data_IF_409173800477
#
_entry.id   IF_409173800477
#
_cell.length_a   1.000
_cell.length_b   1.000
_cell.length_c   1.000
_cell.angle_alpha   90.00
_cell.angle_beta   90.00
_cell.angle_gamma   90.00
#
_symmetry.space_group_name_H-M   'P 1'
#
loop_
_entity.id
_entity.type
_entity.pdbx_description
1 polymer ?
#
# COMPACT_ATOMS: atom_id res chain seq x y z
N UNK A 1 -51.45 -3.34 -28.21
CA UNK A 1 -51.67 -3.69 -26.85
C UNK A 1 -50.04 -4.13 -26.51
N UNK A 2 -49.16 -3.64 -25.54
CA UNK A 2 -49.28 -4.10 -24.43
C UNK A 2 -48.33 -5.23 -24.07
N UNK A 3 -47.16 -5.33 -23.08
CA UNK A 3 -46.83 -4.09 -22.59
C UNK A 3 -45.50 -4.77 -21.97
N UNK A 4 -44.42 -3.20 -21.95
CA UNK A 4 -43.49 -3.38 -21.71
C UNK A 4 -43.23 -3.65 -20.39
N UNK A 5 -41.82 -4.74 -19.65
CA UNK A 5 -41.33 -4.42 -18.29
C UNK A 5 -40.19 -4.34 -18.39
N UNK A 6 -39.66 -3.60 -18.44
CA UNK A 6 -37.93 -3.47 -17.79
C UNK A 6 -37.41 -3.68 -16.22
N UNK A 7 -36.64 -4.68 -16.65
CA UNK A 7 -35.94 -4.80 -15.32
C UNK A 7 -34.49 -4.48 -14.78
N UNK A 8 -34.46 -3.31 -14.16
CA UNK A 8 -33.02 -2.62 -13.73
C UNK A 8 -32.74 -3.83 -13.10
N UNK A 9 -31.44 -4.25 -13.40
CA UNK A 9 -30.40 -4.64 -12.25
C UNK A 9 -29.50 -4.25 -11.52
N UNK A 10 -30.11 -3.48 -10.27
CA UNK A 10 -29.04 -2.87 -9.31
C UNK A 10 -27.73 -3.66 -8.94
N UNK A 11 -26.58 -3.89 -9.63
CA UNK A 11 -25.60 -3.97 -9.23
C UNK A 11 -25.20 -3.89 -7.54
N UNK A 12 -25.60 -4.61 -6.80
CA UNK A 12 -24.96 -4.16 -5.34
C UNK A 12 -23.10 -4.71 -5.48
N UNK A 13 -21.98 -3.78 -5.28
CA UNK A 13 -20.93 -3.67 -5.56
C UNK A 13 -20.90 -4.42 -3.93
N UNK A 14 -20.34 -5.55 -3.63
CA UNK A 14 -20.00 -6.41 -2.27
C UNK A 14 -18.33 -6.16 -2.26
N UNK A 15 -17.99 -5.48 -1.50
CA UNK A 15 -16.85 -5.68 -0.99
C UNK A 15 -16.37 -6.71 -0.04
N UNK A 16 -15.82 -7.47 -1.10
CA UNK A 16 -15.31 -9.12 -0.35
C UNK A 16 -14.44 -8.32 0.33
N UNK A 17 -14.21 -8.78 1.58
CA UNK A 17 -13.74 -9.02 2.76
C UNK A 17 -13.13 -10.09 2.84
N UNK A 18 -11.67 -10.16 2.97
CA UNK A 18 -10.82 -11.03 2.86
C UNK A 18 -10.00 -11.12 4.65
N UNK A 19 -10.06 -12.07 5.55
CA UNK A 19 -9.73 -12.02 6.44
C UNK A 19 -8.03 -12.04 6.41
N UNK A 20 -7.47 -11.88 7.50
CA UNK A 20 -5.87 -11.83 7.11
C UNK A 20 -6.30 -13.75 8.63
N UNK A 21 -4.68 -14.07 8.56
CA UNK A 21 -4.87 -14.78 9.19
C UNK A 21 -4.99 -14.97 11.15
N UNK A 22 -4.90 -13.16 11.35
CA UNK A 22 -5.11 -12.83 12.71
C UNK A 22 -6.64 -12.55 13.02
N UNK A 23 -7.46 -12.56 12.01
CA UNK A 23 -8.71 -12.03 12.42
C UNK A 23 -8.96 -10.41 12.05
N UNK A 24 -8.09 -10.10 12.56
CA UNK A 24 -8.47 -8.75 11.70
C UNK A 24 -8.48 -7.74 10.78
N UNK A 25 -10.45 -7.51 10.76
CA UNK A 25 -10.67 -6.80 9.20
C UNK A 25 -9.40 -5.53 9.18
N UNK A 26 -8.32 -5.23 8.31
CA UNK A 26 -8.26 -3.97 7.98
C UNK A 26 -8.99 -3.26 7.18
N UNK A 27 -9.79 -2.75 7.56
CA UNK A 27 -10.50 -1.59 6.80
C UNK A 27 -10.33 -0.25 6.23
N UNK A 28 -9.04 -0.71 4.90
CA UNK A 28 -8.46 1.00 4.63
C UNK A 28 -10.22 2.04 4.35
N UNK A 29 -10.33 2.67 5.11
CA UNK A 29 -11.24 3.89 4.77
C UNK A 29 -10.80 4.95 3.54
N UNK A 30 -12.11 3.95 2.44
CA UNK A 30 -12.08 4.23 1.16
C UNK A 30 -13.14 6.01 1.31
N UNK A 31 -12.62 6.57 0.93
CA UNK A 31 -13.15 7.68 0.93
C UNK A 31 -12.83 8.09 -0.24
N UNK A 32 -13.55 8.70 -1.68
CA UNK A 32 -13.50 9.05 -2.66
C UNK A 32 -13.26 10.49 -2.22
N UNK A 33 -11.96 10.84 -2.52
CA UNK A 33 -11.13 12.48 -2.36
C UNK A 33 -10.28 12.62 -3.77
N UNK A 34 -10.11 13.42 -3.93
CA UNK A 34 -8.95 13.92 -4.65
C UNK A 34 -7.61 13.52 -4.03
N UNK A 35 -6.37 12.21 -4.94
CA UNK A 35 -5.64 12.22 -3.96
C UNK A 35 -4.62 13.50 -3.57
N UNK A 36 -3.44 13.15 -2.32
CA UNK A 36 -3.18 14.06 -1.74
C UNK A 36 -1.68 14.51 -2.85
N UNK A 37 -1.14 13.98 -3.70
CA UNK A 37 -0.10 14.52 -4.59
C UNK A 37 -0.06 13.48 -5.61
N UNK A 38 0.26 13.87 -6.66
CA UNK A 38 0.45 13.61 -8.04
C UNK A 38 1.85 13.79 -8.80
N UNK A 39 2.60 13.12 -9.13
CA UNK A 39 3.91 13.22 -9.64
C UNK A 39 4.22 12.10 -10.85
N UNK A 40 4.79 12.68 -11.67
CA UNK A 40 5.21 12.33 -13.04
C UNK A 40 5.67 10.98 -12.65
N UNK A 41 6.04 9.82 -13.54
CA UNK A 41 6.53 8.08 -12.82
C UNK A 41 7.76 8.33 -13.49
N UNK A 42 8.60 9.16 -12.80
CA UNK A 42 10.20 9.08 -12.90
C UNK A 42 10.80 9.30 -11.71
N UNK A 43 11.92 8.39 -11.56
CA UNK A 43 12.84 8.67 -10.47
C UNK A 43 12.74 9.88 -9.87
N UNK A 44 12.90 11.05 -10.43
CA UNK A 44 14.04 12.65 -9.78
C UNK A 44 12.26 12.88 -9.46
N UNK A 45 10.97 12.39 -9.40
CA UNK A 45 9.59 12.47 -8.39
C UNK A 45 10.04 12.01 -7.47
N UNK A 46 10.53 11.48 -6.95
CA UNK A 46 9.72 10.16 -5.87
C UNK A 46 10.38 10.46 -4.37
N UNK A 47 11.53 12.29 -4.46
CA UNK A 47 11.36 12.79 -3.27
C UNK A 47 9.81 13.37 -2.68
N UNK A 48 9.48 13.58 -3.77
CA UNK A 48 7.73 14.08 -3.14
C UNK A 48 7.15 12.82 -2.45
N UNK A 49 7.09 11.59 -2.67
CA UNK A 49 6.42 10.63 -2.21
C UNK A 49 7.15 10.39 -0.68
N UNK A 50 8.45 10.74 -1.01
CA UNK A 50 9.28 10.47 0.89
C UNK A 50 8.66 11.44 1.58
N UNK A 51 8.83 12.51 0.96
CA UNK A 51 8.45 13.85 1.87
C UNK A 51 6.70 13.92 2.51
N UNK A 52 5.92 13.11 1.46
CA UNK A 52 4.63 12.93 1.80
C UNK A 52 4.43 12.12 3.19
N UNK A 53 5.07 11.39 2.65
CA UNK A 53 4.89 9.79 3.98
C UNK A 53 5.86 10.46 5.53
N UNK A 54 6.78 11.00 4.96
CA UNK A 54 7.28 11.22 6.32
C UNK A 54 6.19 12.55 6.88
N UNK A 55 6.05 13.53 6.66
CA UNK A 55 4.86 14.56 7.14
C UNK A 55 3.52 13.69 7.44
N UNK A 56 3.10 12.64 6.98
CA UNK A 56 2.40 11.48 6.96
C UNK A 56 2.27 11.02 8.23
N UNK A 57 3.53 10.36 8.49
CA UNK A 57 4.12 9.85 9.82
C UNK A 57 3.98 10.69 10.80
N UNK A 58 4.57 11.63 11.06
CA UNK A 58 4.89 12.76 11.90
C UNK A 58 3.64 13.27 12.73
N UNK A 59 2.60 13.72 11.93
CA UNK A 59 0.73 14.27 11.96
C UNK A 59 0.67 12.73 12.68
N UNK A 60 0.65 11.31 12.19
CA UNK A 60 0.13 10.36 13.46
C UNK A 60 0.86 9.94 14.25
N UNK A 61 2.26 10.56 14.73
CA UNK A 61 2.85 10.13 16.00
C UNK A 61 3.73 8.76 15.50
N UNK A 62 3.95 8.30 14.52
CA UNK A 62 4.87 6.95 14.67
C UNK A 62 5.58 7.42 15.22
N UNK A 63 5.95 5.87 15.75
CA UNK A 63 7.69 6.12 16.57
C UNK A 63 8.55 6.29 14.88
N UNK A 64 10.10 6.62 15.16
CA UNK A 64 10.63 7.08 14.44
C UNK A 64 10.90 5.68 13.18
N UNK A 65 11.10 4.69 14.11
CA UNK A 65 10.93 2.81 13.66
C UNK A 65 9.93 2.88 12.75
N UNK A 66 8.89 3.03 13.13
CA UNK A 66 7.77 2.51 12.26
C UNK A 66 7.67 3.37 11.10
N UNK A 67 7.94 4.41 11.08
CA UNK A 67 8.07 5.92 9.76
C UNK A 67 9.31 5.32 9.52
N UNK A 68 10.33 5.38 9.39
CA UNK A 68 11.39 4.44 8.62
C UNK A 68 11.10 3.37 7.57
N UNK A 69 10.16 2.88 8.49
CA UNK A 69 9.47 0.81 7.41
C UNK A 69 9.15 1.68 6.80
N UNK A 70 7.89 2.65 7.22
CA UNK A 70 6.67 3.00 6.00
C UNK A 70 7.21 3.28 5.03
N UNK A 71 8.24 4.71 5.51
CA UNK A 71 8.97 5.05 4.37
C UNK A 71 9.68 4.70 3.39
N UNK A 72 10.48 3.27 3.66
CA UNK A 72 10.79 2.48 2.98
C UNK A 72 10.42 1.80 1.97
N UNK A 73 9.32 1.05 2.65
CA UNK A 73 8.07 0.51 1.83
C UNK A 73 7.73 1.32 0.59
N UNK A 74 7.33 2.53 0.80
CA UNK A 74 6.45 4.00 -0.30
C UNK A 74 7.58 3.95 -0.99
N UNK A 75 9.10 4.18 -0.76
CA UNK A 75 9.97 4.18 -1.69
C UNK A 75 10.32 2.59 -2.84
N UNK A 76 10.36 2.20 -2.26
CA UNK A 76 10.36 0.50 -2.57
C UNK A 76 9.03 0.60 -3.51
N UNK A 77 8.02 0.73 -3.03
CA UNK A 77 6.74 0.49 -4.26
C UNK A 77 6.92 1.31 -5.20
N UNK A 78 7.22 2.37 -4.99
CA UNK A 78 6.99 4.19 -5.90
C UNK A 78 8.17 3.69 -6.85
N UNK A 79 9.75 3.28 -6.55
CA UNK A 79 10.43 2.77 -7.54
C UNK A 79 9.95 1.61 -8.10
N UNK A 80 9.21 0.30 -7.75
CA UNK A 80 8.84 -0.41 -8.22
C UNK A 80 7.61 -0.05 -9.86
N UNK A 81 6.82 0.85 -9.17
CA UNK A 81 5.80 1.71 -10.36
C UNK A 81 6.79 1.94 -11.61
N UNK A 82 7.57 2.89 -10.71
CA UNK A 82 8.20 3.73 -12.20
C UNK A 82 9.10 2.83 -13.07
N UNK A 83 9.94 1.76 -12.33
CA UNK A 83 11.37 0.74 -12.86
C UNK A 83 10.66 -0.59 -14.03
N UNK A 84 9.22 -1.20 -12.96
CA UNK A 84 9.12 -2.21 -13.56
C UNK A 84 7.18 -2.26 -14.16
N UNK A 85 6.40 -1.28 -13.43
CA UNK A 85 5.03 -1.17 -14.11
C UNK A 85 5.37 -0.11 -15.49
N UNK A 86 5.75 1.25 -15.03
CA UNK A 86 6.17 1.84 -16.52
C UNK A 86 7.05 2.15 -17.64
N UNK A 87 8.47 1.32 -16.83
CA UNK A 87 9.44 0.83 -17.68
C UNK A 87 9.78 2.10 -18.82
N UNK A 88 9.88 3.14 -18.28
CA UNK A 88 10.39 4.49 -18.91
C UNK A 88 9.28 5.08 -20.16
N UNK A 89 8.04 4.43 -20.09
CA UNK A 89 7.08 5.24 -20.28
C UNK A 89 6.75 6.24 -19.70
N UNK A 90 6.17 7.35 -20.41
CA UNK A 90 5.76 8.58 -19.56
C UNK A 90 4.08 7.95 -19.09
N UNK A 91 4.07 8.47 -17.57
CA UNK A 91 2.84 8.19 -16.69
C UNK A 91 2.80 8.71 -15.62
N UNK A 92 2.04 8.68 -14.48
CA UNK A 92 1.49 9.74 -13.29
C UNK A 92 1.39 8.99 -12.19
N UNK A 93 2.14 9.08 -11.13
CA UNK A 93 1.26 8.34 -9.46
C UNK A 93 0.43 9.22 -8.99
N UNK A 94 -0.40 8.86 -8.51
CA UNK A 94 -1.35 9.57 -7.64
C UNK A 94 -1.23 9.00 -6.46
N UNK A 95 -0.77 9.59 -5.08
CA UNK A 95 -0.42 9.09 -3.69
C UNK A 95 -1.68 9.86 -2.55
N UNK A 96 -2.36 9.00 -1.96
CA UNK A 96 -3.23 9.80 -1.14
C UNK A 96 -2.69 8.43 0.63
N UNK A 97 -2.96 9.06 1.57
CA UNK A 97 -2.79 8.66 2.82
C UNK A 97 -3.53 9.04 3.80
N UNK A 98 -3.96 8.56 5.14
CA UNK A 98 -4.70 8.76 5.57
C UNK A 98 -4.50 8.15 7.45
N UNK A 99 -4.80 8.79 8.32
CA UNK A 99 -4.74 8.71 9.91
C UNK A 99 -5.61 7.92 10.01
N UNK A 100 -5.87 6.63 10.78
CA UNK A 100 -7.28 5.96 11.53
C UNK A 100 -6.76 6.19 13.20
N UNK A 101 -7.60 5.60 13.69
CA UNK A 101 -7.77 5.84 15.24
C UNK A 101 -6.53 4.85 15.72
N UNK A 102 -5.83 3.35 14.96
CA UNK A 102 -5.04 2.29 15.20
C UNK A 102 -4.04 2.91 14.04
N UNK A 103 -4.26 3.04 12.62
CA UNK A 103 -3.25 2.85 12.16
C UNK A 103 -3.06 3.73 10.54
N UNK A 104 -1.96 4.25 10.22
CA UNK A 104 -1.65 5.10 9.03
C UNK A 104 -1.79 4.23 7.43
N UNK A 105 -2.34 4.70 6.93
CA UNK A 105 -2.01 4.22 5.21
C UNK A 105 -1.89 5.18 4.53
N UNK A 106 -0.74 4.38 2.95
CA UNK A 106 -0.54 5.27 2.32
C UNK A 106 -0.98 4.62 0.91
N UNK A 107 -1.90 5.04 -0.31
CA UNK A 107 -2.52 4.07 -1.36
C UNK A 107 -1.74 4.31 -2.10
N UNK A 108 -0.97 3.82 -3.17
CA UNK A 108 -0.58 4.35 -4.69
C UNK A 108 -1.52 4.22 -5.71
N UNK A 109 -1.96 5.24 -6.95
CA UNK A 109 -2.55 4.36 -7.97
C UNK A 109 -2.03 5.07 -9.25
N UNK A 110 -1.99 4.14 -10.06
CA UNK A 110 -1.27 4.02 -11.47
C UNK A 110 -1.61 3.34 -12.84
N UNK A 111 -1.62 3.91 -13.69
CA UNK A 111 -2.08 3.69 -15.06
C UNK A 111 -1.51 2.78 -15.47
N UNK A 112 0.18 1.82 -15.20
CA UNK A 112 0.60 1.08 -16.03
C UNK A 112 0.22 0.07 -16.28
N UNK A 113 0.64 -0.89 -16.92
CA UNK A 113 0.36 -2.20 -17.25
C UNK A 113 0.18 -3.06 -16.01
N UNK A 114 -0.92 -3.75 -15.63
CA UNK A 114 -1.23 -4.46 -14.12
C UNK A 114 0.28 -4.96 -13.78
N UNK A 115 0.17 -4.88 -12.91
CA UNK A 115 1.86 -5.54 -12.05
C UNK A 115 1.62 -5.93 -10.52
N UNK A 116 1.49 -6.71 -10.07
CA UNK A 116 1.61 -6.80 -8.93
C UNK A 116 2.85 -6.92 -8.22
N UNK A 117 3.45 -5.86 -7.32
CA UNK A 117 4.94 -5.86 -6.98
C UNK A 117 5.05 -7.28 -6.29
N UNK A 118 4.43 -8.16 -5.91
CA UNK A 118 4.42 -9.20 -5.11
C UNK A 118 5.22 -10.68 -6.03
N UNK A 119 4.55 -10.33 -7.19
CA UNK A 119 4.90 -11.46 -8.39
C UNK A 119 6.35 -11.29 -8.51
N UNK A 120 6.81 -13.05 -7.88
CA UNK A 120 8.04 -13.08 -8.12
C UNK A 120 9.07 -12.26 -6.82
N UNK A 121 8.32 -11.90 -6.07
CA UNK A 121 9.09 -12.02 -4.88
C UNK A 121 9.03 -13.10 -3.67
N UNK A 122 10.53 -13.71 -3.35
CA UNK A 122 10.77 -15.11 -2.41
C UNK A 122 11.90 -14.07 -1.64
N UNK A 123 11.84 -14.86 -0.67
CA UNK A 123 12.52 -14.98 0.78
C UNK A 123 14.03 -15.16 0.44
N UNK A 124 14.91 -14.54 0.61
CA UNK A 124 16.00 -13.89 0.41
C UNK A 124 16.75 -15.77 1.23
N UNK A 125 17.07 -16.10 -0.06
CA UNK A 125 18.25 -17.53 -0.01
C UNK A 125 19.23 -17.58 0.88
N UNK A 126 19.25 -17.11 2.25
CA UNK A 126 20.10 -16.76 3.32
C UNK A 126 21.13 -17.98 3.01
N UNK A 127 21.12 -18.90 2.67
CA UNK A 127 21.94 -20.57 2.54
C UNK A 127 22.92 -20.11 1.08
N UNK A 128 22.81 -19.44 0.14
CA UNK A 128 23.39 -18.95 -1.20
C UNK A 128 24.58 -18.00 -0.79
N UNK A 129 25.55 -18.13 -1.52
CA UNK A 129 27.17 -17.13 -0.88
C UNK A 129 26.35 -15.60 -1.58
N UNK A 130 26.79 -14.86 -1.16
CA UNK A 130 26.21 -13.60 -1.90
C UNK A 130 26.76 -13.18 -3.17
N UNK A 131 27.91 -13.80 -3.64
CA UNK A 131 28.42 -13.59 -5.22
C UNK A 131 27.25 -14.76 -6.14
N UNK A 132 26.10 -15.11 -5.57
CA UNK A 132 25.61 -16.25 -6.44
C UNK A 132 23.86 -15.35 -6.17
N UNK A 133 24.10 -14.92 -5.42
CA UNK A 133 22.17 -14.35 -4.84
C UNK A 133 22.06 -13.67 -6.19
N UNK A 134 20.92 -13.87 -6.95
CA UNK A 134 19.93 -13.01 -7.84
C UNK A 134 19.65 -11.63 -6.78
N UNK A 135 20.27 -10.53 -7.89
CA UNK A 135 20.09 -9.34 -7.81
C UNK A 135 18.67 -8.66 -8.21
N UNK A 136 18.11 -8.49 -6.94
CA UNK A 136 16.67 -7.60 -7.03
C UNK A 136 15.57 -8.51 -6.32
N UNK A 137 14.50 -7.86 -5.84
CA UNK A 137 13.58 -8.14 -5.02
C UNK A 137 13.79 -8.46 -3.84
N UNK A 138 15.11 -8.20 -3.34
CA UNK A 138 15.27 -8.17 -1.88
C UNK A 138 14.48 -7.23 -1.08
N UNK A 139 14.82 -5.58 -1.99
CA UNK A 139 14.38 -4.63 -0.93
C UNK A 139 12.54 -4.74 -0.99
N UNK A 140 11.79 -4.87 -2.10
CA UNK A 140 10.55 -5.09 -2.07
C UNK A 140 10.45 -6.11 -0.99
N UNK A 141 11.32 -7.58 -0.90
CA UNK A 141 10.55 -8.20 0.10
C UNK A 141 10.53 -7.46 1.27
N UNK A 142 11.82 -6.75 1.83
CA UNK A 142 11.86 -6.39 3.06
C UNK A 142 10.91 -5.35 2.93
N UNK A 143 11.12 -4.64 2.49
CA UNK A 143 9.81 -3.22 2.23
C UNK A 143 8.51 -4.13 2.90
N UNK A 144 7.95 -4.58 1.88
CA UNK A 144 6.37 -5.18 2.35
C UNK A 144 6.50 -5.94 3.67
N UNK A 145 7.16 -7.06 3.83
CA UNK A 145 7.59 -7.14 5.22
C UNK A 145 7.76 -6.34 6.85
N UNK A 146 8.34 -5.34 6.19
CA UNK A 146 8.40 -4.36 7.20
C UNK A 146 7.00 -3.47 7.77
N UNK A 147 5.72 -3.64 6.51
CA UNK A 147 4.51 -2.90 7.44
C UNK A 147 4.03 -3.75 7.55
N UNK A 148 2.47 -3.34 8.07
CA UNK A 148 1.70 -4.21 8.96
C UNK A 148 0.94 -4.87 7.79
N UNK A 149 0.58 -4.42 6.95
CA UNK A 149 -0.07 -4.71 5.53
C UNK A 149 0.49 -4.28 4.48
N UNK A 150 0.14 -5.01 3.43
CA UNK A 150 0.47 -4.86 2.13
C UNK A 150 -0.63 -5.64 1.00
N UNK A 151 -1.77 -4.38 0.55
CA UNK A 151 -2.78 -4.72 -0.20
C UNK A 151 -2.57 -4.13 -2.12
N UNK A 152 -2.60 -4.90 -2.81
CA UNK A 152 -2.78 -4.66 -4.22
C UNK A 152 -4.19 -5.36 -5.31
N UNK A 153 -4.91 -4.42 -5.85
CA UNK A 153 -5.99 -4.67 -6.69
C UNK A 153 -5.71 -3.72 -8.14
N UNK A 154 -6.48 -4.27 -8.74
CA UNK A 154 -6.53 -3.80 -10.24
C UNK A 154 -7.92 -3.26 -9.96
N UNK A 155 -8.44 -2.36 -9.91
CA UNK A 155 -9.31 -1.66 -9.85
C UNK A 155 -9.61 -0.49 -11.48
N UNK A 156 -11.07 -0.81 -11.96
CA UNK A 156 -11.09 -0.18 -13.70
C UNK A 156 -10.05 0.06 -14.07
N UNK A 157 -9.01 -1.23 -14.03
CA UNK A 157 -7.81 -1.25 -15.18
C UNK A 157 -6.83 -0.13 -14.25
N UNK A 158 -6.99 0.22 -13.54
CA UNK A 158 -5.66 1.02 -12.70
C UNK A 158 -5.21 -0.16 -11.67
N UNK A 159 -3.92 -0.08 -11.44
CA UNK A 159 -3.04 -0.80 -10.37
C UNK A 159 -3.01 0.65 -8.85
N UNK A 160 -3.96 0.06 -7.77
CA UNK A 160 -4.39 0.35 -6.43
C UNK A 160 -3.46 -1.12 -5.41
N UNK A 161 -2.31 -0.14 -4.97
CA UNK A 161 -1.57 -0.33 -4.14
C UNK A 161 -1.31 0.60 -2.75
N UNK A 162 -1.84 -0.32 -1.30
CA UNK A 162 -1.97 0.13 -0.36
C UNK A 162 -1.05 -0.62 0.98
N UNK A 163 -0.17 -0.15 1.61
CA UNK A 163 0.63 0.04 2.64
C UNK A 163 -0.27 0.51 3.87
N UNK A 164 0.03 -0.59 4.95
CA UNK A 164 -0.77 -0.01 6.23
C UNK A 164 0.22 -0.02 7.12
N UNK A 165 0.58 0.80 8.60
CA UNK A 165 1.44 0.63 9.46
C UNK A 165 0.42 1.01 10.57
N UNK A 166 0.37 -0.13 11.37
CA UNK A 166 0.01 0.00 12.98
C UNK A 166 0.51 1.12 14.08
N UNK A 167 -0.65 2.08 14.25
CA UNK A 167 0.26 2.93 15.40
C UNK A 167 0.71 2.18 16.59
N UNK A 168 1.40 2.68 17.38
CA UNK A 168 2.05 1.67 19.19
C UNK A 168 2.03 3.00 19.51
N UNK A 169 0.26 2.83 20.47
CA UNK A 169 -0.32 3.29 21.74
C UNK A 169 -1.70 3.28 21.60
N UNK A 170 -2.30 2.93 20.70
CA UNK A 170 -4.03 2.55 20.67
C UNK A 170 -4.54 1.56 21.54
N UNK A 171 -4.31 1.29 22.53
CA UNK A 171 -5.02 0.44 23.49
C UNK A 171 -4.50 -0.78 23.36
N UNK A 172 -4.14 -1.17 24.12
CA UNK A 172 -4.37 -2.68 25.57
C UNK A 172 -4.39 -1.71 26.73
N UNK A 173 -6.05 -1.93 27.28
CA UNK A 173 -6.07 -1.97 28.98
C UNK A 173 -4.80 -2.63 29.44
N UNK A 174 -4.36 -1.83 30.38
CA UNK A 174 -3.46 -2.24 31.36
C UNK A 174 -4.55 -3.66 32.05
N UNK A 175 -4.51 -4.45 31.80
CA UNK A 175 -5.07 -5.41 32.81
C UNK A 175 -4.80 -5.21 34.60
N UNK A 176 -5.35 -4.83 35.06
CA UNK A 176 -5.32 -4.56 36.87
C UNK A 176 -4.35 -5.35 37.24
N UNK A 177 -3.50 -5.18 37.99
CA UNK A 177 -2.70 -6.08 38.48
C UNK A 177 -3.27 -6.10 39.70
N UNK A 178 -3.55 -8.14 39.80
CA UNK A 178 -4.33 -8.49 41.01
C UNK A 178 -3.15 -8.32 42.03
N UNK A 179 -3.89 -7.43 43.39
CA UNK A 179 -3.51 -7.88 44.36
C UNK A 179 -3.87 -8.77 45.07
#
# INVERSE_FOLDING_TARGET
MAFDHGARATASSGAQTRPDPTGTCVRTPREPGAPALRIPADLGSLDAVAAFVLALGDRAGLAQSQLYRLRLAADELATNIVMHGYRGAPGEIAVDGGIGDDQVWVRFEDDAPAFDPRQGMQPPALDVPLAERQIGGLGVYLAFTAVDSFEYELVAGRNVSTLVMRRQGCGAPSAPAAG
#
